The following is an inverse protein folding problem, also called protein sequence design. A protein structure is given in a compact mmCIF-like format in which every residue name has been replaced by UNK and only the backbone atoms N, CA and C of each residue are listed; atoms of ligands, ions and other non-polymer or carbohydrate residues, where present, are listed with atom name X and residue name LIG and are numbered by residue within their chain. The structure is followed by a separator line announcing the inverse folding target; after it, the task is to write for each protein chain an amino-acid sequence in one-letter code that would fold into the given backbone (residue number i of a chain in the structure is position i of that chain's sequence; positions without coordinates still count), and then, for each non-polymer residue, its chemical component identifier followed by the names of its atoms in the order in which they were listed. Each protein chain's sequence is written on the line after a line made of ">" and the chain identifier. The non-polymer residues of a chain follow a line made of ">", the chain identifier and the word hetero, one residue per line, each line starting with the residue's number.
data_IF_777776446612
#
_entry.id   IF_777776446612
#
_cell.length_a   1.000
_cell.length_b   1.000
_cell.length_c   1.000
_cell.angle_alpha   90.00
_cell.angle_beta   90.00
_cell.angle_gamma   90.00
#
_symmetry.space_group_name_H-M   'P 1'
#
loop_
_entity.id
_entity.type
_entity.pdbx_description
1 polymer ?
#
# COMPACT_ATOMS: atom_id res chain seq x y z
N UNK A 1 -46.06 -16.12 -15.63
CA UNK A 1 -45.45 -14.17 -15.84
C UNK A 1 -44.71 -14.21 -15.06
N UNK A 2 -44.37 -14.93 -14.21
CA UNK A 2 -43.15 -14.95 -13.22
C UNK A 2 -41.51 -14.86 -12.86
N UNK A 3 -41.24 -15.53 -14.84
CA UNK A 3 -39.92 -16.04 -15.09
C UNK A 3 -38.85 -14.98 -15.73
N UNK A 4 -39.47 -13.89 -15.80
CA UNK A 4 -39.21 -12.61 -16.74
C UNK A 4 -38.45 -12.26 -15.89
N UNK A 5 -39.05 -11.44 -14.34
CA UNK A 5 -38.61 -10.46 -13.47
C UNK A 5 -37.31 -11.15 -12.51
N UNK A 6 -37.26 -12.50 -12.50
CA UNK A 6 -36.43 -13.18 -11.85
C UNK A 6 -35.34 -12.93 -12.40
N UNK A 7 -34.89 -13.31 -13.31
CA UNK A 7 -34.03 -13.17 -15.00
C UNK A 7 -33.27 -11.57 -14.88
N UNK A 8 -34.18 -10.95 -14.63
CA UNK A 8 -33.77 -9.30 -14.46
C UNK A 8 -33.53 -8.92 -13.18
N UNK A 9 -33.95 -9.63 -12.15
CA UNK A 9 -33.45 -9.25 -10.56
C UNK A 9 -31.82 -10.15 -10.53
N UNK A 10 -31.99 -11.37 -11.16
CA UNK A 10 -30.73 -11.80 -10.97
C UNK A 10 -29.46 -10.98 -12.15
N UNK A 11 -29.63 -10.77 -13.08
CA UNK A 11 -29.12 -10.30 -13.78
C UNK A 11 -28.42 -8.64 -13.42
N UNK A 12 -29.25 -7.86 -12.57
CA UNK A 12 -29.10 -6.86 -11.60
C UNK A 12 -28.07 -6.92 -10.79
N UNK A 13 -28.05 -8.02 -10.13
CA UNK A 13 -27.34 -8.83 -8.82
C UNK A 13 -25.53 -9.42 -9.22
N UNK A 14 -25.74 -9.47 -10.34
CA UNK A 14 -24.06 -9.84 -11.03
C UNK A 14 -23.66 -8.69 -11.02
N UNK A 15 -24.07 -7.64 -11.89
CA UNK A 15 -23.34 -6.26 -12.25
C UNK A 15 -23.18 -5.52 -11.45
N UNK A 16 -23.78 -5.82 -9.67
CA UNK A 16 -23.34 -4.95 -8.85
C UNK A 16 -21.80 -5.46 -8.13
N UNK A 17 -21.33 -6.68 -8.47
CA UNK A 17 -20.70 -7.69 -7.95
C UNK A 17 -19.31 -7.11 -8.45
N UNK A 18 -19.35 -6.77 -9.77
CA UNK A 18 -17.70 -6.66 -10.36
C UNK A 18 -17.58 -5.12 -10.56
N UNK A 19 -18.17 -4.21 -9.86
CA UNK A 19 -17.64 -2.78 -9.79
C UNK A 19 -16.76 -2.42 -8.50
N UNK A 20 -16.61 -3.31 -7.53
CA UNK A 20 -15.49 -3.25 -6.59
C UNK A 20 -14.54 -3.69 -6.56
N UNK A 21 -14.01 -4.35 -7.79
CA UNK A 21 -12.40 -4.69 -7.67
C UNK A 21 -11.49 -4.48 -8.20
N UNK A 22 -11.48 -2.74 -7.73
CA UNK A 22 -10.65 -1.90 -7.70
C UNK A 22 -9.62 -2.50 -6.54
N UNK A 23 -8.28 -2.76 -6.09
CA UNK A 23 -7.53 -2.70 -5.52
C UNK A 23 -7.01 -1.23 -5.42
N UNK A 24 -7.68 0.12 -4.87
CA UNK A 24 -7.45 0.90 -4.39
C UNK A 24 -6.23 0.98 -3.61
N UNK A 25 -4.98 0.71 -3.90
CA UNK A 25 -3.61 0.69 -3.48
C UNK A 25 -3.75 1.89 -3.48
N UNK A 26 -4.11 2.54 -2.10
CA UNK A 26 -3.73 3.75 -1.23
C UNK A 26 -2.05 3.04 -0.83
N UNK A 27 -1.43 3.44 -1.23
CA UNK A 27 -0.06 2.98 -0.95
C UNK A 27 0.30 4.02 0.09
N UNK A 28 0.01 3.14 1.47
CA UNK A 28 -0.38 3.61 3.20
C UNK A 28 1.38 3.87 3.40
N UNK A 29 1.51 5.14 3.23
CA UNK A 29 3.15 5.38 3.43
C UNK A 29 3.42 4.92 4.94
N UNK A 30 2.94 4.70 5.52
CA UNK A 30 3.52 3.74 7.37
C UNK A 30 3.45 2.37 7.15
N UNK A 31 3.13 2.17 5.98
CA UNK A 31 2.91 0.06 5.26
C UNK A 31 3.80 0.18 4.85
N UNK A 32 4.44 1.42 3.95
CA UNK A 32 6.02 0.97 3.07
C UNK A 32 6.88 1.01 3.81
N UNK A 33 6.41 2.22 4.80
CA UNK A 33 7.92 2.78 5.98
C UNK A 33 8.22 1.18 7.30
N UNK A 34 7.13 1.05 7.26
CA UNK A 34 6.94 -0.57 8.01
C UNK A 34 8.00 -1.86 7.20
N UNK A 35 7.54 -1.85 6.46
CA UNK A 35 8.53 -2.97 5.49
C UNK A 35 9.95 -2.50 5.16
N UNK A 36 10.43 -1.21 5.26
CA UNK A 36 11.66 -0.34 5.49
C UNK A 36 12.02 -1.27 6.78
N UNK A 37 11.60 -1.22 7.50
CA UNK A 37 11.74 -2.01 8.99
C UNK A 37 11.85 -3.85 8.77
N UNK A 38 10.79 -3.91 8.59
CA UNK A 38 11.29 -5.16 8.36
C UNK A 38 12.56 -5.68 7.78
N UNK A 39 12.95 -5.19 7.24
CA UNK A 39 14.21 -5.28 6.16
C UNK A 39 15.41 -4.74 6.90
N UNK A 40 15.34 -4.00 7.74
CA UNK A 40 16.48 -3.41 8.67
C UNK A 40 16.73 -4.20 9.91
N UNK A 41 15.78 -4.17 10.41
CA UNK A 41 15.98 -4.90 11.79
C UNK A 41 15.80 -6.22 11.70
N UNK A 42 14.50 -6.92 10.58
CA UNK A 42 14.20 -7.91 10.56
C UNK A 42 14.93 -9.17 9.66
N UNK A 43 15.18 -8.78 9.16
CA UNK A 43 16.10 -9.53 7.35
C UNK A 43 17.44 -9.07 7.66
N UNK A 44 17.56 -8.04 8.49
CA UNK A 44 19.39 -7.13 8.19
C UNK A 44 19.46 -7.08 6.62
N UNK A 45 18.44 -7.51 5.51
CA UNK A 45 18.66 -6.76 4.20
C UNK A 45 19.09 -4.88 3.86
N UNK A 46 19.89 -4.26 4.26
CA UNK A 46 20.14 -3.31 4.67
C UNK A 46 19.78 -2.01 2.95
N UNK A 47 20.33 -2.92 2.12
CA UNK A 47 20.40 -2.47 1.14
C UNK A 47 18.65 -2.13 0.29
N UNK A 48 17.68 -3.20 0.72
CA UNK A 48 16.68 -3.47 0.27
C UNK A 48 15.96 -2.55 1.36
N UNK A 49 16.01 -2.36 2.32
CA UNK A 49 15.64 -1.04 3.59
C UNK A 49 15.97 0.49 2.82
N UNK A 50 16.93 0.53 2.53
CA UNK A 50 17.22 1.71 2.28
C UNK A 50 16.70 2.24 0.46
N UNK A 51 16.30 1.18 -0.28
CA UNK A 51 15.66 0.96 -1.25
C UNK A 51 14.14 1.68 -0.62
N UNK A 52 13.30 1.14 -0.24
CA UNK A 52 12.44 2.16 0.56
C UNK A 52 12.32 2.71 1.11
N UNK A 53 13.20 3.44 1.80
CA UNK A 53 13.21 4.55 2.71
C UNK A 53 13.18 5.45 1.82
N UNK A 54 14.02 5.52 0.70
CA UNK A 54 14.49 6.33 -0.79
C UNK A 54 12.74 7.21 -0.95
N UNK A 55 11.90 5.68 -1.21
CA UNK A 55 10.59 5.64 -1.82
C UNK A 55 9.70 6.60 -0.77
N UNK A 56 9.82 6.29 0.63
CA UNK A 56 8.92 7.22 1.32
C UNK A 56 9.40 8.39 1.96
N UNK A 57 10.54 9.03 1.71
CA UNK A 57 11.50 10.06 2.10
C UNK A 57 11.21 10.98 0.71
N UNK A 58 10.98 10.44 -0.56
CA UNK A 58 11.46 11.46 -1.77
C UNK A 58 9.55 11.63 -2.19
N UNK A 59 8.86 11.30 -1.50
CA UNK A 59 7.29 11.20 -1.72
C UNK A 59 6.85 12.46 -1.33
N UNK A 60 6.51 13.87 -1.71
CA UNK A 60 5.34 15.07 -1.73
C UNK A 60 4.53 14.93 -0.89
N UNK A 61 3.66 13.83 -1.17
CA UNK A 61 2.46 13.57 -0.27
C UNK A 61 2.55 12.92 0.78
N UNK A 62 3.60 12.47 1.31
CA UNK A 62 4.01 11.73 2.62
C UNK A 62 4.00 13.36 3.77
N UNK A 63 3.14 12.76 5.08
CA UNK A 63 3.36 13.77 5.93
C UNK A 63 4.96 13.85 6.35
N UNK A 64 5.35 14.90 6.38
CA UNK A 64 6.95 15.50 6.79
C UNK A 64 7.24 14.64 7.88
N UNK A 65 6.67 14.14 8.92
CA UNK A 65 7.62 13.57 9.91
C UNK A 65 7.85 12.24 9.34
N UNK A 66 7.02 11.46 8.89
CA UNK A 66 7.35 10.23 8.00
C UNK A 66 8.30 10.10 7.58
N UNK A 67 8.30 11.33 6.78
CA UNK A 67 9.76 11.78 5.43
C UNK A 67 11.38 11.63 6.39
N UNK A 68 10.66 12.12 7.36
CA UNK A 68 11.64 12.75 8.51
C UNK A 68 12.94 10.98 8.82
N UNK A 69 11.54 10.26 9.58
CA UNK A 69 11.77 9.09 10.28
C UNK A 69 12.49 8.18 9.05
N UNK A 70 11.77 7.86 7.89
CA UNK A 70 12.50 7.31 6.45
C UNK A 70 14.01 8.05 6.53
N UNK A 71 14.72 8.78 6.77
CA UNK A 71 16.01 9.40 6.26
C UNK A 71 16.68 9.38 7.34
N UNK A 72 15.98 9.03 8.80
CA UNK A 72 17.18 8.71 9.58
C UNK A 72 17.06 7.50 9.63
N UNK A 73 16.19 6.49 9.75
CA UNK A 73 16.34 4.78 8.82
C UNK A 73 17.63 4.71 7.68
N UNK A 74 17.23 5.52 7.21
CA UNK A 74 17.86 5.15 5.86
C UNK A 74 20.07 5.74 6.24
N UNK A 75 20.33 6.58 7.10
CA UNK A 75 21.41 7.24 7.69
C UNK A 75 21.68 6.18 8.51
N UNK A 76 20.97 5.24 9.48
CA UNK A 76 21.70 4.24 10.31
C UNK A 76 21.77 3.08 9.66
N UNK A 77 21.50 2.62 8.44
CA UNK A 77 21.35 1.62 7.69
C UNK A 77 23.08 1.92 7.01
N UNK A 78 23.62 3.11 6.94
CA UNK A 78 25.02 3.38 6.59
C UNK A 78 26.02 3.11 7.47
N UNK A 79 25.84 3.26 9.14
CA UNK A 79 26.66 3.16 9.66
C UNK A 79 27.11 1.47 9.96
#
# INVERSE_FOLDING_TARGET
>A
MKTSTVCKLSALLVILTIGTLSPLQAQNPEALFQQGLIKEEGEGSLQEAIDIYIKVASDESVERPLQANALLHMGLCYE
#
